data_IF_460139313851
#
_entry.id   IF_460139313851
#
_cell.length_a   1.000
_cell.length_b   1.000
_cell.length_c   1.000
_cell.angle_alpha   90.00
_cell.angle_beta   90.00
_cell.angle_gamma   90.00
#
_symmetry.space_group_name_H-M   'P 1'
#
loop_
_entity.id
_entity.type
_entity.pdbx_description
1 polymer ?
#
# COMPACT_ATOMS: atom_id res chain seq x y z
N UNK A 1 -23.65 14.60 20.97
CA UNK A 1 -22.67 13.61 20.55
C UNK A 1 -23.04 12.45 19.75
N UNK A 2 -23.37 12.04 18.84
CA UNK A 2 -23.74 10.51 18.36
C UNK A 2 -22.71 9.85 17.63
N UNK A 3 -23.48 9.02 18.82
CA UNK A 3 -22.08 7.42 18.63
C UNK A 3 -22.57 7.04 17.54
N UNK A 4 -21.01 6.74 16.20
CA UNK A 4 -22.10 5.92 15.27
C UNK A 4 -21.68 4.90 15.34
N UNK A 5 -22.57 3.84 15.84
CA UNK A 5 -22.66 2.34 15.80
C UNK A 5 -22.19 1.67 14.21
N UNK A 6 -20.73 1.39 14.72
CA UNK A 6 -20.08 0.15 12.76
C UNK A 6 -20.75 -1.11 13.33
N UNK A 7 -22.10 -0.95 13.07
CA UNK A 7 -22.56 -2.44 12.68
C UNK A 7 -21.15 -3.22 11.94
N UNK A 8 -20.91 -4.85 12.54
CA UNK A 8 -20.11 -5.88 12.40
C UNK A 8 -20.86 -6.34 11.03
N UNK A 9 -20.82 -5.83 10.29
CA UNK A 9 -20.93 -6.41 9.01
C UNK A 9 -20.20 -7.65 8.60
N UNK A 10 -19.84 -8.65 8.99
CA UNK A 10 -19.18 -9.37 8.30
C UNK A 10 -18.40 -9.14 7.54
N UNK A 11 -17.12 -9.56 7.59
CA UNK A 11 -15.83 -9.05 6.32
C UNK A 11 -15.81 -9.97 5.72
N UNK A 12 -16.67 -9.59 4.27
CA UNK A 12 -16.61 -10.48 3.30
C UNK A 12 -14.90 -10.35 2.90
N UNK A 13 -14.58 -11.13 2.26
CA UNK A 13 -13.00 -11.11 1.38
C UNK A 13 -12.82 -10.05 0.72
N UNK A 14 -12.53 -8.69 1.24
CA UNK A 14 -12.38 -7.72 0.35
C UNK A 14 -11.43 -7.90 -0.64
N UNK A 15 -11.72 -8.08 -1.75
CA UNK A 15 -10.94 -8.29 -2.69
C UNK A 15 -10.11 -6.76 -3.21
N UNK A 16 -9.20 -6.11 -2.29
CA UNK A 16 -8.53 -5.02 -2.54
C UNK A 16 -8.04 -5.24 -3.84
N UNK A 17 -8.07 -4.01 -4.48
CA UNK A 17 -7.18 -3.75 -5.93
C UNK A 17 -5.88 -3.43 -5.94
N UNK A 18 -5.03 -4.06 -6.68
CA UNK A 18 -4.06 -4.00 -6.69
C UNK A 18 -3.43 -2.50 -7.31
N UNK A 19 -2.51 -1.93 -6.22
CA UNK A 19 -2.40 -0.04 -6.57
C UNK A 19 -0.97 -0.58 -6.61
N UNK A 20 -0.48 0.64 -7.79
CA UNK A 20 1.12 0.97 -8.09
C UNK A 20 1.40 2.61 -7.69
N UNK A 21 2.36 2.56 -6.87
CA UNK A 21 2.98 3.46 -6.59
C UNK A 21 3.97 4.30 -7.31
N UNK A 22 4.42 5.21 -8.32
CA UNK A 22 5.56 5.79 -8.63
C UNK A 22 5.97 6.87 -8.13
N UNK A 23 7.19 7.01 -7.00
CA UNK A 23 7.81 7.89 -6.30
C UNK A 23 7.60 7.28 -4.86
N UNK A 24 8.66 6.88 -4.36
CA UNK A 24 9.15 6.60 -3.32
C UNK A 24 9.09 7.30 -1.87
N UNK A 25 9.28 8.80 -2.11
CA UNK A 25 9.70 9.35 -1.20
C UNK A 25 8.60 9.84 0.01
N UNK A 26 8.61 10.85 0.81
CA UNK A 26 7.71 11.40 1.64
C UNK A 26 6.45 10.65 1.49
N UNK A 27 5.65 11.24 0.22
CA UNK A 27 4.30 10.94 0.38
C UNK A 27 4.45 9.30 0.16
N UNK A 28 4.78 9.24 -1.45
CA UNK A 28 4.42 8.11 -2.20
C UNK A 28 4.53 6.97 -0.98
N UNK A 29 6.25 6.69 -0.36
CA UNK A 29 6.20 5.93 0.08
C UNK A 29 5.59 5.86 1.54
N UNK A 30 4.44 6.52 2.29
CA UNK A 30 3.91 6.53 3.84
C UNK A 30 2.79 5.89 3.20
N UNK A 31 2.20 6.73 1.55
CA UNK A 31 1.01 5.96 1.49
C UNK A 31 1.03 4.48 1.09
N UNK A 32 2.20 3.89 0.30
CA UNK A 32 2.46 3.01 0.08
C UNK A 32 2.52 2.14 1.22
N UNK A 33 3.08 2.13 2.37
CA UNK A 33 3.35 1.76 3.57
C UNK A 33 1.48 1.87 4.34
N UNK A 34 0.72 3.11 4.44
CA UNK A 34 -0.93 2.50 4.57
C UNK A 34 -1.27 1.74 3.93
N UNK A 35 -1.10 1.62 3.16
CA UNK A 35 -2.46 0.74 1.92
C UNK A 35 -1.08 -0.96 2.01
N UNK A 36 -0.34 -0.98 2.50
CA UNK A 36 0.30 -2.31 2.84
C UNK A 36 -0.55 -2.89 4.50
N UNK A 37 -0.16 -2.01 4.57
CA UNK A 37 -0.76 -1.97 6.68
C UNK A 37 -2.16 -2.56 6.31
N UNK A 38 -2.86 -1.87 5.42
CA UNK A 38 -4.61 -2.32 5.20
C UNK A 38 -4.88 -3.50 4.68
N UNK A 39 -3.92 -4.51 3.79
CA UNK A 39 -3.86 -5.47 2.95
C UNK A 39 -4.06 -5.38 1.79
N UNK A 40 -3.76 -4.01 1.20
CA UNK A 40 -3.82 -4.13 -0.33
C UNK A 40 -2.52 -4.60 -0.83
N UNK A 41 -2.38 -5.27 -1.78
CA UNK A 41 -1.42 -6.08 -3.03
C UNK A 41 -0.87 -3.96 -3.75
N UNK A 42 0.28 -4.24 -3.36
CA UNK A 42 1.09 -2.51 -3.61
C UNK A 42 2.24 -3.16 -4.62
N UNK A 43 2.28 -2.23 -5.96
CA UNK A 43 3.24 -1.91 -6.65
C UNK A 43 4.71 -1.06 -6.37
N UNK A 44 5.71 -0.83 -5.98
CA UNK A 44 6.58 0.23 -5.76
C UNK A 44 7.54 0.46 -6.90
N UNK A 45 7.58 1.79 -7.50
CA UNK A 45 8.33 1.72 -8.36
C UNK A 45 8.91 3.35 -7.66
N UNK A 46 10.57 3.16 -8.06
CA UNK A 46 11.22 4.89 -7.57
C UNK A 46 13.24 4.90 -8.22
N UNK A 47 13.37 5.73 -8.72
CA UNK A 47 14.75 5.78 -9.16
C UNK A 47 15.80 5.38 -8.18
N UNK A 48 15.53 5.80 -6.81
CA UNK A 48 16.33 5.50 -5.81
C UNK A 48 15.97 3.86 -5.44
N UNK A 49 16.38 2.98 -5.28
CA UNK A 49 16.78 1.51 -4.76
C UNK A 49 16.36 1.32 -3.71
N UNK A 50 17.02 2.08 -2.58
CA UNK A 50 17.15 2.17 -0.88
C UNK A 50 15.52 2.53 -0.40
N UNK A 51 14.93 3.70 -1.06
CA UNK A 51 13.57 3.39 -0.63
C UNK A 51 12.74 2.67 -1.16
N UNK A 52 13.08 1.80 -2.36
CA UNK A 52 11.89 0.84 -3.00
C UNK A 52 11.84 -0.80 -1.76
N UNK A 53 13.42 -0.70 -1.64
CA UNK A 53 13.79 -1.60 -0.84
C UNK A 53 13.40 -1.70 0.98
N UNK A 54 13.20 -0.65 1.06
CA UNK A 54 12.52 -0.24 2.56
C UNK A 54 10.88 -0.68 2.02
N UNK A 55 10.27 -0.18 1.51
CA UNK A 55 8.93 -0.63 1.38
C UNK A 55 8.67 -2.31 0.76
N UNK A 56 9.49 -2.95 0.48
CA UNK A 56 9.46 -3.91 -0.16
C UNK A 56 10.14 -4.91 1.33
N UNK A 57 10.58 -4.94 2.37
CA UNK A 57 10.82 -5.30 3.37
C UNK A 57 8.96 -5.27 3.92
N UNK A 58 8.08 -4.10 3.70
CA UNK A 58 6.69 -4.36 4.41
C UNK A 58 5.86 -4.98 3.39
N UNK A 59 6.24 -5.85 2.42
CA UNK A 59 5.58 -6.24 0.99
C UNK A 59 5.09 -6.22 0.67
N UNK A 60 5.59 -4.78 0.07
CA UNK A 60 5.56 -4.48 -1.60
C UNK A 60 6.07 -4.83 -2.66
N UNK A 61 5.08 -5.13 -3.80
CA UNK A 61 6.48 -5.76 -5.21
C UNK A 61 6.81 -4.61 -5.73
N UNK A 62 8.60 -4.44 -5.78
CA UNK A 62 8.97 -3.97 -6.51
C UNK A 62 9.27 -3.92 -8.11
N UNK A 63 8.50 -3.29 -8.88
CA UNK A 63 9.00 -3.89 -10.44
C UNK A 63 10.30 -2.97 -10.83
N UNK A 64 11.18 -3.68 -11.41
CA UNK A 64 12.60 -3.72 -11.95
C UNK A 64 12.26 -2.20 -13.15
N UNK A 65 11.17 -2.26 -13.94
CA UNK A 65 10.79 -1.24 -15.28
C UNK A 65 9.42 -0.57 -15.21
N UNK A 66 9.53 0.16 -15.42
CA UNK A 66 7.55 0.72 -15.61
C UNK A 66 7.47 -0.50 -16.89
N UNK A 67 6.38 -0.45 -16.27
CA UNK A 67 5.24 -1.53 -17.23
C UNK A 67 4.72 -0.80 -18.39
#
# INVERSE_FOLDING_TARGET
MLASQRSSTKESSLNYPILGIVGCGNIGGRQAANFLARGYSVYVFDLDRDRMAKLESLGALTSKTCA
#
